data_IF_843371706537
#
_entry.id   IF_843371706537
#
_cell.length_a   1.000
_cell.length_b   1.000
_cell.length_c   1.000
_cell.angle_alpha   90.00
_cell.angle_beta   90.00
_cell.angle_gamma   90.00
#
_symmetry.space_group_name_H-M   'P 1'
#
loop_
_entity.id
_entity.type
_entity.pdbx_description
1 polymer ?
#
# COMPACT_ATOMS: atom_id res chain seq x y z
N UNK A 1 -45.48 50.71 9.36
CA UNK A 1 -45.00 49.30 7.87
C UNK A 1 -43.74 49.13 7.53
N UNK A 2 -43.01 48.66 8.08
CA UNK A 2 -41.37 48.80 8.13
C UNK A 2 -41.52 47.92 6.94
N UNK A 3 -40.33 47.92 5.78
CA UNK A 3 -39.84 47.15 4.78
C UNK A 3 -38.97 46.89 5.21
N UNK A 4 -38.28 45.87 5.65
CA UNK A 4 -37.40 44.75 5.46
C UNK A 4 -37.06 44.56 4.21
N UNK A 5 -35.96 45.51 3.49
CA UNK A 5 -35.10 45.17 2.56
C UNK A 5 -34.18 43.76 2.66
N UNK A 6 -34.54 42.59 2.30
CA UNK A 6 -33.96 41.49 2.29
C UNK A 6 -32.77 41.81 1.50
N UNK A 7 -31.82 41.95 1.99
CA UNK A 7 -30.55 41.64 1.21
C UNK A 7 -29.87 40.48 0.88
N UNK A 8 -29.20 40.22 -0.03
CA UNK A 8 -28.73 38.76 -0.68
C UNK A 8 -27.65 38.89 0.15
N UNK A 9 -27.41 37.61 0.99
CA UNK A 9 -26.25 37.05 1.21
C UNK A 9 -25.38 36.84 0.83
N UNK A 10 -24.33 37.84 0.08
CA UNK A 10 -23.62 37.27 -0.67
C UNK A 10 -23.11 35.53 -1.01
N UNK A 11 -23.05 35.24 -2.27
CA UNK A 11 -22.51 34.07 -2.34
C UNK A 11 -20.69 34.74 -2.35
N UNK A 12 -20.17 34.14 -1.44
CA UNK A 12 -18.72 33.84 -0.90
C UNK A 12 -18.02 32.80 -0.76
N UNK A 13 -18.20 31.82 -2.18
CA UNK A 13 -17.92 30.08 -1.53
C UNK A 13 -17.31 29.78 -3.20
N UNK A 14 -17.80 29.85 -3.97
CA UNK A 14 -18.14 29.33 -5.31
C UNK A 14 -17.07 28.40 -6.30
N UNK A 15 -15.88 29.70 -5.83
CA UNK A 15 -14.75 29.14 -6.62
C UNK A 15 -14.01 27.98 -6.72
N UNK A 16 -13.99 27.60 -5.50
CA UNK A 16 -12.80 26.00 -4.99
C UNK A 16 -13.66 25.42 -5.18
N UNK A 17 -14.94 24.94 -4.99
CA UNK A 17 -15.72 23.75 -5.68
C UNK A 17 -16.02 23.59 -7.33
N UNK A 18 -15.96 24.49 -7.89
CA UNK A 18 -16.03 24.75 -9.44
C UNK A 18 -14.65 24.26 -10.08
N UNK A 19 -13.49 24.50 -9.95
CA UNK A 19 -12.32 23.78 -10.02
C UNK A 19 -12.03 22.27 -9.80
N UNK A 20 -12.54 22.24 -8.67
CA UNK A 20 -12.60 19.92 -8.30
C UNK A 20 -13.99 19.76 -9.53
N UNK A 21 -14.91 20.08 -9.35
CA UNK A 21 -15.69 19.48 -10.42
C UNK A 21 -15.42 19.09 -12.02
N UNK A 22 -14.35 20.04 -12.15
CA UNK A 22 -13.26 20.04 -13.53
C UNK A 22 -12.85 18.78 -13.73
N UNK A 23 -12.21 18.10 -12.24
CA UNK A 23 -10.71 17.20 -12.47
C UNK A 23 -11.88 15.63 -12.77
N UNK A 24 -10.76 14.63 -12.71
CA UNK A 24 -11.60 13.14 -13.51
C UNK A 24 -12.13 13.09 -11.45
N UNK A 25 -13.29 11.70 -11.57
CA UNK A 25 -13.85 11.43 -10.95
C UNK A 25 -13.47 10.91 -9.52
N UNK A 26 -12.31 10.21 -9.93
CA UNK A 26 -10.83 9.83 -8.87
C UNK A 26 -10.19 10.64 -8.03
N UNK A 27 -10.18 12.15 -8.49
CA UNK A 27 -9.42 12.72 -8.00
C UNK A 27 -10.51 13.87 -7.26
N UNK A 28 -11.84 14.32 -8.07
CA UNK A 28 -12.61 15.04 -6.97
C UNK A 28 -12.92 14.16 -6.01
N UNK A 29 -13.23 12.92 -5.83
CA UNK A 29 -13.19 12.02 -4.90
C UNK A 29 -11.94 12.67 -3.22
N UNK A 30 -11.02 11.98 -4.15
CA UNK A 30 -9.51 12.46 -3.41
C UNK A 30 -9.25 13.81 -2.60
N UNK A 31 -9.55 14.61 -3.36
CA UNK A 31 -9.47 16.21 -3.04
C UNK A 31 -10.56 16.57 -1.70
N UNK A 32 -11.66 16.24 -2.50
CA UNK A 32 -13.34 16.46 -1.45
C UNK A 32 -12.80 15.44 -0.13
N UNK A 33 -12.00 14.13 -0.09
CA UNK A 33 -11.83 13.30 1.25
C UNK A 33 -11.08 14.06 1.92
N UNK A 34 -9.88 14.49 1.01
CA UNK A 34 -8.64 15.03 1.75
C UNK A 34 -8.91 16.69 2.75
N UNK A 35 -9.60 17.55 2.01
CA UNK A 35 -10.46 18.50 2.42
C UNK A 35 -11.21 18.06 3.69
N UNK A 36 -11.97 17.38 4.03
CA UNK A 36 -12.84 16.85 5.23
C UNK A 36 -11.70 16.42 6.14
N UNK A 37 -10.33 15.32 5.39
CA UNK A 37 -9.77 14.99 6.44
C UNK A 37 -9.29 16.23 7.19
N UNK A 38 -8.78 17.24 6.46
CA UNK A 38 -7.87 18.44 6.78
C UNK A 38 -8.56 19.13 8.29
N UNK A 39 -10.07 19.34 8.18
CA UNK A 39 -11.27 20.12 8.58
C UNK A 39 -10.95 19.03 9.93
N UNK A 40 -10.86 17.75 10.49
CA UNK A 40 -11.34 17.16 11.60
C UNK A 40 -10.67 17.42 12.49
N UNK A 41 -11.06 18.20 13.51
CA UNK A 41 -10.51 18.42 14.80
C UNK A 41 -10.05 19.91 15.08
N UNK A 42 -10.13 20.59 13.92
CA UNK A 42 -9.87 22.04 13.99
C UNK A 42 -11.19 22.27 14.13
N UNK A 43 -11.38 22.90 15.64
CA UNK A 43 -12.24 23.72 16.38
C UNK A 43 -12.81 24.92 16.04
N UNK A 44 -14.01 25.55 16.53
CA UNK A 44 -14.50 27.54 15.97
C UNK A 44 -13.51 28.17 16.58
N UNK A 45 -12.88 27.81 17.82
CA UNK A 45 -12.23 28.67 18.45
C UNK A 45 -10.33 29.14 17.84
N UNK A 46 -10.36 27.88 17.15
CA UNK A 46 -9.00 27.95 16.28
C UNK A 46 -9.06 28.21 15.13
N UNK A 47 -10.11 28.07 14.40
CA UNK A 47 -10.98 29.27 13.16
C UNK A 47 -10.64 30.31 13.05
N UNK A 48 -11.54 31.14 14.48
CA UNK A 48 -11.12 32.46 15.17
C UNK A 48 -10.27 33.57 14.93
N UNK A 49 -9.00 32.55 16.35
CA UNK A 49 -7.96 32.84 16.18
C UNK A 49 -7.04 32.91 14.83
N UNK A 50 -7.57 31.88 13.77
CA UNK A 50 -6.39 32.44 12.50
C UNK A 50 -6.95 32.98 11.45
N UNK A 51 -8.84 33.37 11.58
CA UNK A 51 -9.31 35.02 11.10
C UNK A 51 -8.72 36.79 10.98
N UNK A 52 -8.02 36.87 12.16
CA UNK A 52 -7.62 38.25 11.90
C UNK A 52 -7.50 38.71 11.23
N UNK A 53 -7.98 39.74 10.66
CA UNK A 53 -8.49 40.31 9.25
C UNK A 53 -6.77 41.60 8.98
N UNK A 54 -6.58 41.06 7.71
CA UNK A 54 -5.33 42.07 7.59
C UNK A 54 -5.31 41.67 5.60
N UNK A 55 -6.13 42.44 5.31
CA UNK A 55 -6.16 42.90 3.92
C UNK A 55 -6.55 42.77 2.79
N UNK A 56 -8.10 43.11 2.56
CA UNK A 56 -9.06 42.91 1.33
C UNK A 56 -7.85 43.01 -0.16
N UNK A 57 -6.83 43.78 0.13
CA UNK A 57 -6.01 43.37 -1.41
C UNK A 57 -5.61 42.29 -2.02
N UNK A 58 -5.94 40.83 -0.99
CA UNK A 58 -5.09 39.59 -1.85
C UNK A 58 -6.56 38.84 -2.42
N UNK A 59 -7.65 39.38 -3.43
CA UNK A 59 -9.08 38.98 -3.95
C UNK A 59 -8.00 38.00 -5.13
N UNK A 60 -6.54 38.17 -5.26
CA UNK A 60 -6.42 37.11 -6.32
C UNK A 60 -5.34 35.98 -5.94
N UNK A 61 -4.99 35.58 -4.75
CA UNK A 61 -4.11 34.05 -4.26
C UNK A 61 -4.59 33.50 -3.14
N UNK A 62 -5.97 33.92 -2.59
CA UNK A 62 -6.29 32.59 -1.74
C UNK A 62 -7.23 32.07 -2.13
N UNK A 63 -7.84 32.43 -3.21
CA UNK A 63 -8.73 31.65 -4.34
C UNK A 63 -8.05 30.15 -4.94
N UNK A 64 -6.60 30.11 -5.02
CA UNK A 64 -5.55 29.35 -5.69
C UNK A 64 -4.83 28.08 -4.62
N UNK A 65 -5.20 28.32 -3.31
CA UNK A 65 -4.44 27.14 -2.54
C UNK A 65 -5.02 25.97 -2.35
N UNK A 66 -4.16 25.19 -3.29
CA UNK A 66 -5.09 23.72 -3.22
C UNK A 66 -4.33 22.94 -2.03
N UNK A 67 -5.09 21.94 -1.25
CA UNK A 67 -4.47 20.89 0.03
C UNK A 67 -2.93 20.40 -0.66
N UNK A 68 -2.67 20.48 -2.23
CA UNK A 68 -1.80 19.56 -2.25
C UNK A 68 -0.25 20.49 -2.37
N UNK A 69 -0.49 21.85 -2.17
CA UNK A 69 0.32 22.97 -1.86
C UNK A 69 1.73 22.45 -0.66
N UNK A 70 0.60 22.06 0.08
CA UNK A 70 1.21 21.87 1.81
C UNK A 70 1.75 20.23 1.66
N UNK A 71 1.84 19.87 0.86
CA UNK A 71 2.47 18.19 0.72
C UNK A 71 4.02 18.62 0.87
N UNK A 72 4.62 19.51 0.15
CA UNK A 72 5.86 20.01 0.13
C UNK A 72 6.49 20.64 0.83
N UNK A 73 7.88 20.84 2.06
CA UNK A 73 8.18 21.56 2.96
C UNK A 73 8.49 23.26 2.64
N UNK A 74 8.57 23.16 0.85
CA UNK A 74 8.79 24.39 0.70
C UNK A 74 7.96 25.36 0.66
N UNK A 75 6.75 25.45 0.65
CA UNK A 75 5.86 26.56 1.53
C UNK A 75 5.70 27.28 2.96
N UNK A 76 6.31 25.75 3.92
CA UNK A 76 6.21 25.70 5.01
C UNK A 76 7.73 27.26 5.04
N UNK A 77 8.45 27.23 3.91
CA UNK A 77 9.73 27.58 4.08
C UNK A 77 9.80 29.11 3.84
N UNK A 78 9.15 29.69 2.53
CA UNK A 78 9.09 30.16 1.60
C UNK A 78 7.96 31.75 1.79
N UNK A 79 6.69 31.57 2.71
CA UNK A 79 5.87 32.64 2.89
C UNK A 79 4.65 31.45 3.67
N UNK A 80 5.24 31.78 5.31
CA UNK A 80 4.20 31.16 6.00
C UNK A 80 2.80 32.25 6.34
N UNK A 81 2.94 33.34 6.47
CA UNK A 81 2.01 34.12 6.22
C UNK A 81 0.66 33.84 4.92
N UNK A 82 1.13 33.71 4.13
CA UNK A 82 0.28 32.77 3.31
C UNK A 82 -0.49 31.88 3.05
N UNK A 83 0.51 30.45 4.17
CA UNK A 83 0.07 29.51 4.51
C UNK A 83 -0.77 29.62 5.60
N UNK A 84 -0.41 30.45 6.22
CA UNK A 84 -1.59 31.20 7.12
C UNK A 84 -3.06 30.89 6.84
N UNK A 85 -3.24 31.99 6.08
CA UNK A 85 -3.94 32.84 5.33
C UNK A 85 -4.84 31.41 4.89
N UNK A 86 -4.07 30.92 3.90
CA UNK A 86 -4.62 30.02 3.19
C UNK A 86 -5.28 28.57 3.64
N UNK A 87 -4.85 28.22 5.38
CA UNK A 87 -5.34 27.39 5.99
C UNK A 87 -6.13 28.14 6.70
N UNK A 88 -6.51 29.68 6.91
CA UNK A 88 -7.45 29.83 7.41
C UNK A 88 -8.87 29.71 6.25
N UNK A 89 -8.44 30.24 4.99
CA UNK A 89 -9.04 29.97 4.03
C UNK A 89 -9.71 28.30 3.97
N UNK A 90 -8.74 27.36 3.66
CA UNK A 90 -9.14 26.28 3.57
C UNK A 90 -9.92 25.39 4.78
N UNK A 91 -9.93 25.43 6.20
CA UNK A 91 -10.24 25.19 7.36
C UNK A 91 -11.71 25.86 7.14
N UNK A 92 -12.03 26.88 7.32
CA UNK A 92 -13.06 27.65 7.04
C UNK A 92 -14.16 27.06 6.05
N UNK A 93 -13.67 26.96 4.54
CA UNK A 93 -14.00 26.70 3.76
C UNK A 93 -14.49 24.95 4.18
N UNK A 94 -14.29 24.22 4.32
CA UNK A 94 -14.47 22.79 4.31
C UNK A 94 -15.40 23.00 5.78
N UNK A 95 -15.28 23.64 6.58
CA UNK A 95 -16.55 23.90 7.62
C UNK A 95 -17.55 24.28 7.15
N UNK A 96 -17.74 24.75 6.01
CA UNK A 96 -18.92 25.74 5.70
C UNK A 96 -19.24 24.94 4.77
N UNK A 97 -18.46 24.30 3.97
CA UNK A 97 -18.83 23.69 2.93
C UNK A 97 -19.56 22.26 3.29
N UNK A 98 -19.49 21.55 4.59
CA UNK A 98 -18.76 20.32 4.70
C UNK A 98 -20.25 19.14 4.56
N UNK A 99 -21.53 19.43 4.46
CA UNK A 99 -22.39 18.96 4.12
C UNK A 99 -22.68 19.14 2.64
N UNK A 100 -22.40 19.76 1.72
CA UNK A 100 -22.02 19.60 0.35
C UNK A 100 -20.75 19.28 -0.50
N UNK A 101 -19.76 19.23 0.80
CA UNK A 101 -18.87 17.95 0.05
C UNK A 101 -18.76 16.88 0.40
N UNK A 102 -19.68 16.13 1.63
CA UNK A 102 -20.54 14.81 1.80
C UNK A 102 -20.98 14.27 1.11
N UNK A 103 -22.29 15.25 0.62
CA UNK A 103 -23.29 14.69 -0.49
C UNK A 103 -22.30 14.75 -2.18
N UNK A 104 -21.50 15.64 -1.97
CA UNK A 104 -20.92 15.41 -3.49
C UNK A 104 -19.94 14.00 -3.16
N UNK A 105 -18.73 13.78 -2.07
CA UNK A 105 -18.61 12.45 -2.28
C UNK A 105 -19.59 11.31 -2.11
N UNK A 106 -20.71 11.16 -1.58
CA UNK A 106 -21.70 10.32 -2.05
C UNK A 106 -22.31 9.87 -3.46
N UNK A 107 -22.30 11.02 -3.90
CA UNK A 107 -23.07 11.58 -5.30
C UNK A 107 -21.53 10.60 -6.43
N UNK A 108 -20.90 10.91 -6.04
CA UNK A 108 -19.75 10.82 -6.61
C UNK A 108 -19.19 8.90 -6.92
N UNK A 109 -19.76 8.62 -5.63
CA UNK A 109 -19.21 7.58 -5.08
C UNK A 109 -20.49 6.45 -5.47
N UNK A 110 -21.86 7.11 -5.49
CA UNK A 110 -22.67 6.13 -6.34
C UNK A 110 -22.76 6.26 -7.45
N UNK A 111 -22.26 7.12 -8.35
CA UNK A 111 -21.92 7.01 -9.97
C UNK A 111 -20.58 6.37 -10.43
N UNK A 112 -20.25 5.78 -9.43
CA UNK A 112 -18.50 5.39 -9.70
C UNK A 112 -17.63 4.05 -8.65
N UNK A 113 -18.41 3.67 -8.67
CA UNK A 113 -18.16 3.10 -7.17
C UNK A 113 -16.68 1.99 -7.78
N UNK A 114 -16.67 1.69 -8.56
CA UNK A 114 -15.62 0.78 -9.44
C UNK A 114 -13.80 1.87 -9.35
N UNK A 115 -14.34 2.98 -9.52
CA UNK A 115 -13.29 3.98 -9.58
C UNK A 115 -13.17 4.43 -8.40
N UNK A 116 -13.84 4.34 -7.74
CA UNK A 116 -13.36 5.22 -6.23
C UNK A 116 -12.97 4.27 -5.16
N UNK A 117 -13.22 2.54 -5.56
CA UNK A 117 -12.56 1.09 -5.03
C UNK A 117 -10.99 1.50 -5.01
N UNK A 118 -11.00 1.95 -6.08
CA UNK A 118 -9.34 2.13 -6.28
C UNK A 118 -8.59 3.17 -6.22
N UNK A 119 -9.48 3.50 -5.28
CA UNK A 119 -8.70 5.34 -4.74
C UNK A 119 -8.08 5.00 -3.09
N UNK A 120 -6.65 5.20 -3.27
CA UNK A 120 -6.10 4.50 -2.12
C UNK A 120 -6.25 5.97 -1.16
N UNK A 121 -7.22 5.14 0.09
CA UNK A 121 -7.31 5.90 0.88
C UNK A 121 -6.45 6.53 2.22
N UNK A 122 -5.75 5.56 2.10
CA UNK A 122 -4.21 5.40 3.08
C UNK A 122 -3.55 6.57 2.49
N UNK A 123 -3.28 6.48 0.99
CA UNK A 123 -3.13 7.65 0.67
C UNK A 123 -3.21 9.43 1.23
N UNK A 124 -4.41 9.10 1.02
CA UNK A 124 -5.63 10.39 1.33
C UNK A 124 -4.98 10.71 2.54
N UNK A 125 -5.45 9.75 3.41
CA UNK A 125 -4.95 9.99 4.84
C UNK A 125 -3.44 10.35 5.53
N UNK A 126 -2.50 9.70 4.62
CA UNK A 126 -1.14 10.08 4.69
C UNK A 126 -0.97 11.79 4.54
N UNK A 127 -1.59 11.79 3.64
CA UNK A 127 -1.80 13.51 2.69
C UNK A 127 -1.95 14.16 3.80
N UNK A 128 -3.46 14.19 4.50
CA UNK A 128 -4.04 14.53 5.13
C UNK A 128 -3.18 15.26 6.59
N UNK A 129 -2.34 13.72 7.08
CA UNK A 129 -1.91 14.34 8.29
C UNK A 129 -0.39 15.14 7.56
N UNK A 130 -0.12 14.84 6.61
CA UNK A 130 1.20 16.00 6.23
C UNK A 130 0.91 16.91 6.78
N UNK A 131 -0.45 17.77 5.67
CA UNK A 131 -1.28 19.00 5.73
C UNK A 131 -1.48 19.63 7.23
N UNK A 132 -1.98 18.65 7.86
CA UNK A 132 -2.46 18.99 9.39
C UNK A 132 -1.32 19.48 10.11
N UNK A 133 -0.37 18.34 10.06
CA UNK A 133 0.75 18.96 10.86
C UNK A 133 1.85 20.28 10.74
N UNK A 134 1.73 20.83 8.80
CA UNK A 134 1.90 22.04 8.37
C UNK A 134 1.10 23.14 9.11
N UNK A 135 -0.17 22.95 8.82
CA UNK A 135 -0.79 24.09 9.70
C UNK A 135 -0.48 24.33 10.78
N UNK A 136 -0.62 22.79 11.43
CA UNK A 136 -0.46 23.04 13.57
C UNK A 136 0.79 23.72 13.85
N UNK A 137 1.89 23.41 13.02
CA UNK A 137 3.53 24.02 13.08
C UNK A 137 2.98 25.62 12.46
N UNK A 138 2.62 26.12 11.14
CA UNK A 138 2.47 27.25 11.13
C UNK A 138 2.19 28.01 12.29
N UNK A 139 0.52 27.72 13.08
CA UNK A 139 0.20 28.14 14.22
C UNK A 139 0.97 28.40 15.29
N UNK A 140 1.46 27.36 15.47
CA UNK A 140 2.96 27.20 16.56
C UNK A 140 3.94 28.54 16.43
N UNK A 141 4.07 28.55 14.90
CA UNK A 141 5.48 29.35 15.13
C UNK A 141 5.06 30.60 15.10
N UNK A 142 3.39 31.31 14.64
CA UNK A 142 3.34 32.74 14.47
C UNK A 142 2.88 33.25 15.59
N UNK A 143 3.17 32.51 16.84
CA UNK A 143 2.96 32.65 18.20
C UNK A 143 1.70 33.58 18.83
N UNK A 144 0.64 33.07 17.59
CA UNK A 144 -0.95 33.07 18.11
C UNK A 144 -0.83 32.23 18.64
N UNK A 145 -0.22 31.12 19.52
CA UNK A 145 -0.44 30.45 20.80
C UNK A 145 -0.03 31.20 21.98
N UNK A 146 0.41 32.07 22.27
CA UNK A 146 0.77 32.70 23.55
C UNK A 146 -0.51 32.90 24.34
N UNK A 147 -1.64 32.82 23.54
CA UNK A 147 -2.80 32.62 24.75
C UNK A 147 -2.99 31.31 25.09
N UNK A 148 -3.43 30.92 26.42
CA UNK A 148 -3.13 29.97 27.21
C UNK A 148 -4.62 28.99 26.11
N UNK A 149 -5.61 29.99 26.14
CA UNK A 149 -6.64 28.93 25.24
C UNK A 149 -6.66 28.35 24.24
N UNK A 150 -5.37 29.44 23.23
CA UNK A 150 -5.50 29.20 21.91
C UNK A 150 -4.83 27.69 21.61
N UNK A 151 -3.48 27.73 22.55
CA UNK A 151 -2.93 26.83 22.87
C UNK A 151 -3.19 25.21 22.72
N UNK A 152 -4.42 25.25 23.94
CA UNK A 152 -5.52 24.11 23.80
C UNK A 152 -6.11 23.74 22.66
N UNK A 153 -6.57 24.58 22.36
CA UNK A 153 -7.38 24.44 21.13
C UNK A 153 -6.40 23.94 19.80
N UNK A 154 -5.36 24.48 19.43
CA UNK A 154 -3.82 23.91 18.53
C UNK A 154 -3.29 22.39 19.13
N UNK A 155 -3.56 21.97 20.26
CA UNK A 155 -3.05 21.06 21.24
C UNK A 155 -4.42 20.37 21.15
N UNK A 156 -5.52 20.03 20.67
CA UNK A 156 -6.62 19.32 20.24
C UNK A 156 -6.68 18.93 19.20
N UNK A 157 -6.30 19.96 18.16
CA UNK A 157 -6.25 19.99 17.01
C UNK A 157 -4.69 18.71 16.52
N UNK A 158 -3.39 18.95 16.95
CA UNK A 158 -2.73 17.87 17.10
C UNK A 158 -3.23 16.35 17.79
N UNK A 159 -3.29 16.51 18.70
CA UNK A 159 -3.89 14.99 19.32
C UNK A 159 -5.00 14.30 18.54
N UNK A 160 -6.29 14.71 17.81
CA UNK A 160 -6.52 14.60 16.72
C UNK A 160 -6.01 13.88 15.64
N UNK A 161 -5.06 14.90 15.16
CA UNK A 161 -3.73 14.24 13.79
C UNK A 161 -3.50 13.05 14.53
N UNK A 162 -2.74 12.78 15.94
CA UNK A 162 -2.14 11.69 16.16
C UNK A 162 -3.13 10.39 15.98
N UNK A 163 -4.36 10.84 16.46
CA UNK A 163 -5.99 9.87 16.91
C UNK A 163 -5.75 9.77 14.90
N UNK A 164 -5.89 10.20 14.17
CA UNK A 164 -5.81 9.84 12.67
C UNK A 164 -4.82 9.07 12.11
N UNK A 165 -3.14 9.40 12.45
CA UNK A 165 -2.01 8.20 12.04
C UNK A 165 -2.22 6.82 13.05
N UNK A 166 -2.63 6.80 14.10
CA UNK A 166 -3.11 5.81 14.73
C UNK A 166 -4.13 4.64 14.32
N UNK A 167 -4.99 5.44 13.71
CA UNK A 167 -6.39 4.58 13.32
C UNK A 167 -5.93 4.05 12.26
N UNK A 168 -5.16 4.59 11.41
CA UNK A 168 -4.17 4.68 9.64
C UNK A 168 -3.43 3.40 9.64
N UNK A 169 -2.43 3.66 11.08
CA UNK A 169 -1.49 2.48 11.11
C UNK A 169 -1.89 1.23 11.69
N UNK A 170 -2.80 0.90 12.68
CA UNK A 170 -3.63 0.00 12.83
C UNK A 170 -4.34 -0.45 12.30
N UNK A 171 -4.87 -0.16 10.90
CA UNK A 171 -5.65 -0.33 10.03
C UNK A 171 -5.01 -1.23 8.45
N UNK A 172 -3.37 -0.17 8.62
CA UNK A 172 -3.08 -0.86 7.65
C UNK A 172 -1.95 -2.45 8.11
N UNK A 173 -1.67 -2.15 9.54
CA UNK A 173 -1.16 -3.30 10.30
C UNK A 173 -2.26 -4.74 10.51
N UNK A 174 -3.46 -4.30 10.76
CA UNK A 174 -4.49 -5.61 10.69
C UNK A 174 -4.46 -6.10 9.09
N UNK A 175 -4.36 -5.41 8.27
CA UNK A 175 -3.95 -6.28 6.86
C UNK A 175 -3.13 -6.99 6.19
N UNK A 176 -1.78 -5.99 7.08
CA UNK A 176 -0.46 -6.83 7.03
C UNK A 176 -0.59 -8.34 7.77
N UNK A 177 -1.09 -8.56 8.89
CA UNK A 177 -1.34 -9.48 9.31
C UNK A 177 -2.28 -10.52 9.10
N UNK A 178 -3.58 -10.14 7.98
CA UNK A 178 -4.34 -11.03 7.54
C UNK A 178 -3.91 -11.75 6.42
N UNK A 179 -2.50 -11.09 5.43
CA UNK A 179 -1.86 -11.35 4.22
C UNK A 179 -1.12 -12.27 4.74
N UNK A 180 -0.24 -12.13 5.77
CA UNK A 180 0.73 -12.95 6.52
C UNK A 180 0.07 -14.26 7.23
N UNK A 181 -1.12 -14.28 7.88
CA UNK A 181 -1.90 -15.28 8.03
C UNK A 181 -2.32 -15.94 6.97
N UNK A 182 -3.05 -15.79 5.86
CA UNK A 182 -3.25 -16.60 4.66
C UNK A 182 -1.77 -16.90 4.00
N UNK A 183 -1.07 -16.26 3.99
CA UNK A 183 0.46 -17.08 3.77
C UNK A 183 1.01 -18.42 4.37
N UNK A 184 0.69 -17.66 5.85
CA UNK A 184 1.16 -18.84 6.67
C UNK A 184 0.36 -19.95 6.12
N UNK A 185 -1.46 -20.58 6.56
CA UNK A 185 -2.05 -21.12 6.21
C UNK A 185 -1.71 -21.84 4.88
N UNK A 186 -1.80 -21.42 3.80
CA UNK A 186 -1.35 -21.86 2.32
C UNK A 186 -0.25 -22.13 2.25
N UNK A 187 1.31 -21.89 3.34
CA UNK A 187 2.06 -22.41 3.69
C UNK A 187 2.30 -23.98 4.71
N UNK A 188 1.56 -24.07 5.26
CA UNK A 188 1.03 -24.89 6.04
C UNK A 188 0.50 -26.06 5.61
N UNK A 189 -0.82 -25.96 4.96
CA UNK A 189 -1.44 -26.42 3.96
C UNK A 189 -0.63 -27.41 3.40
N UNK A 190 0.33 -26.66 2.08
CA UNK A 190 1.38 -27.38 1.64
C UNK A 190 2.22 -28.18 2.18
N UNK A 191 2.58 -27.48 3.15
CA UNK A 191 3.70 -29.23 4.05
C UNK A 191 3.17 -30.12 4.48
N UNK A 192 1.23 -30.15 5.24
CA UNK A 192 0.40 -31.11 5.58
C UNK A 192 -0.04 -32.15 4.15
N UNK A 193 -0.78 -31.98 2.95
CA UNK A 193 -0.35 -32.33 1.84
C UNK A 193 0.62 -33.09 1.21
N UNK A 194 1.99 -32.42 1.18
CA UNK A 194 3.74 -33.15 1.19
C UNK A 194 3.29 -34.26 2.10
N UNK A 195 3.68 -34.41 3.04
CA UNK A 195 3.54 -35.20 4.06
C UNK A 195 2.53 -36.60 4.12
N UNK A 196 1.21 -35.92 3.80
CA UNK A 196 0.20 -37.00 3.52
C UNK A 196 0.48 -37.61 2.13
N UNK A 197 0.98 -37.09 0.90
CA UNK A 197 1.35 -37.81 -0.08
C UNK A 197 3.13 -38.58 0.35
N UNK A 198 3.54 -38.61 1.60
CA UNK A 198 4.64 -39.17 1.30
C UNK A 198 4.10 -40.50 2.58
N UNK A 199 3.11 -40.21 3.10
CA UNK A 199 2.99 -41.31 4.12
C UNK A 199 1.74 -42.35 2.62
N UNK A 200 0.76 -41.49 1.72
CA UNK A 200 -0.28 -42.23 1.17
C UNK A 200 0.55 -42.94 -0.36
N UNK A 201 1.48 -42.34 -0.80
CA UNK A 201 2.39 -42.76 -1.54
C UNK A 201 3.18 -44.22 -1.09
N UNK A 202 2.16 -45.58 -1.65
CA UNK A 202 2.98 -46.61 -1.13
C UNK A 202 4.05 -47.25 -1.95
N UNK A 203 5.14 -47.22 -1.26
CA UNK A 203 6.47 -47.52 -1.46
C UNK A 203 6.49 -48.51 -2.37
N UNK A 204 6.27 -48.35 -3.44
CA UNK A 204 6.46 -49.42 -4.91
C UNK A 204 7.40 -50.72 -4.55
N UNK A 205 7.07 -51.57 -3.82
CA UNK A 205 7.89 -52.60 -2.84
C UNK A 205 8.12 -53.76 -4.21
N UNK A 206 7.22 -53.72 -5.45
CA UNK A 206 6.99 -54.75 -6.30
C UNK A 206 8.01 -53.89 -7.34
N UNK A 207 8.23 -52.37 -7.58
CA UNK A 207 9.08 -52.00 -8.64
C UNK A 207 10.65 -52.29 -7.61
N UNK A 208 10.88 -52.12 -5.89
CA UNK A 208 11.89 -52.85 -5.93
C UNK A 208 12.12 -54.25 -5.29
N UNK A 209 11.79 -54.96 -5.60
CA UNK A 209 11.90 -56.00 -5.58
C UNK A 209 12.54 -56.82 -6.76
N UNK A 210 11.83 -55.82 -8.36
CA UNK A 210 12.20 -56.25 -9.66
C UNK A 210 13.35 -55.89 -10.10
N UNK A 211 14.37 -55.03 -8.92
CA UNK A 211 15.33 -54.50 -9.12
C UNK A 211 16.39 -55.30 -8.40
N UNK A 212 15.83 -55.37 -7.61
CA UNK A 212 16.43 -56.83 -6.28
C UNK A 212 16.63 -58.45 -7.76
N UNK A 213 15.97 -58.62 -8.08
CA UNK A 213 15.69 -59.73 -8.98
C UNK A 213 16.66 -59.14 -10.39
N UNK A 214 16.75 -58.20 -10.64
CA UNK A 214 17.66 -57.76 -11.94
C UNK A 214 18.63 -57.82 -11.52
N UNK A 215 19.33 -57.08 -10.44
CA UNK A 215 20.70 -57.35 -9.47
C UNK A 215 21.27 -58.55 -9.60
N UNK A 216 20.34 -59.73 -9.00
CA UNK A 216 20.68 -60.87 -8.90
C UNK A 216 21.07 -61.58 -9.93
N UNK A 217 20.37 -61.12 -11.07
CA UNK A 217 20.39 -61.90 -12.77
C UNK A 217 21.77 -61.29 -12.99
N UNK A 218 21.88 -60.38 -13.03
CA UNK A 218 23.25 -59.34 -13.60
C UNK A 218 24.59 -60.24 -12.85
N UNK A 219 24.38 -60.35 -11.43
CA UNK A 219 25.50 -61.11 -10.65
C UNK A 219 25.45 -62.03 -11.01
N UNK A 220 24.71 -63.14 -11.39
CA UNK A 220 24.81 -64.54 -11.72
C UNK A 220 25.63 -64.33 -13.09
N UNK A 221 24.37 -63.60 -14.12
CA UNK A 221 25.29 -63.61 -14.87
C UNK A 221 27.04 -63.05 -15.45
N UNK A 222 27.45 -62.69 -14.47
CA UNK A 222 28.35 -62.23 -14.38
C UNK A 222 29.56 -63.25 -13.73
N UNK A 223 29.19 -63.96 -13.44
CA UNK A 223 29.92 -65.59 -12.30
C UNK A 223 30.16 -66.45 -13.98
N UNK A 224 28.68 -66.16 -14.79
CA UNK A 224 28.79 -67.54 -15.81
C UNK A 224 29.87 -66.71 -16.71
N UNK A 225 29.88 -65.84 -17.43
CA UNK A 225 30.61 -65.22 -18.06
C UNK A 225 31.97 -65.06 -17.94
N UNK A 226 32.49 -64.99 -16.97
CA UNK A 226 33.81 -65.22 -16.49
C UNK A 226 34.70 -66.54 -16.23
N UNK A 227 33.44 -67.58 -16.30
CA UNK A 227 33.76 -68.74 -16.44
C UNK A 227 34.11 -69.43 -18.21
N UNK A 228 33.22 -68.89 -18.88
CA UNK A 228 32.53 -69.00 -20.33
C UNK A 228 34.38 -68.04 -20.90
N UNK A 229 34.58 -67.30 -20.33
CA UNK A 229 35.36 -66.09 -21.22
C UNK A 229 36.86 -66.77 -20.56
N UNK A 230 36.99 -67.43 -19.26
CA UNK A 230 38.11 -68.07 -19.31
C UNK A 230 38.50 -69.53 -20.02
N UNK A 231 37.38 -70.56 -20.39
CA UNK A 231 37.40 -71.27 -21.74
C UNK A 231 38.08 -71.33 -22.67
N UNK A 232 37.22 -69.82 -23.03
CA UNK A 232 37.61 -69.58 -24.64
C UNK A 232 38.93 -68.84 -24.47
N UNK A 233 39.64 -68.18 -24.16
CA UNK A 233 41.26 -67.40 -23.33
C UNK A 233 42.03 -69.22 -23.53
N UNK A 234 41.52 -70.07 -22.80
CA UNK A 234 42.48 -70.86 -22.92
C UNK A 234 42.64 -71.69 -23.97
N UNK A 235 41.33 -71.86 -24.75
CA UNK A 235 41.47 -72.24 -25.89
C UNK A 235 41.93 -71.77 -27.08
N UNK A 236 41.76 -70.33 -27.18
CA UNK A 236 42.74 -69.60 -27.81
C UNK A 236 44.29 -69.47 -27.58
N UNK A 237 44.55 -69.87 -26.35
CA UNK A 237 46.22 -70.28 -26.16
C UNK A 237 46.64 -71.26 -26.36
N UNK A 238 45.52 -71.98 -26.61
CA UNK A 238 46.71 -73.84 -27.49
C UNK A 238 46.47 -73.66 -28.99
N UNK A 239 45.39 -72.62 -29.50
CA UNK A 239 45.94 -72.70 -31.23
C UNK A 239 46.90 -71.90 -31.08
N UNK A 240 46.79 -70.84 -30.44
CA UNK A 240 48.15 -70.19 -30.41
C UNK A 240 49.52 -70.58 -30.45
N UNK A 241 49.70 -71.67 -29.72
CA UNK A 241 50.46 -72.41 -29.05
C UNK A 241 50.67 -73.54 -30.16
N UNK A 242 50.12 -74.26 -30.81
CA UNK A 242 49.78 -75.00 -32.33
C UNK A 242 50.25 -74.25 -33.36
N UNK A 243 49.59 -73.38 -33.45
CA UNK A 243 50.22 -72.16 -34.95
C UNK A 243 51.22 -71.70 -34.99
N UNK A 244 52.55 -71.58 -33.63
CA UNK A 244 53.75 -71.55 -33.68
C UNK A 244 54.48 -72.71 -33.39
N UNK A 245 54.11 -73.86 -33.24
CA UNK A 245 54.91 -75.18 -33.36
C UNK A 245 54.91 -75.55 -34.57
N UNK A 246 54.69 -75.13 -35.57
CA UNK A 246 54.63 -75.74 -37.07
C UNK A 246 55.46 -74.90 -38.03
N UNK A 247 56.71 -75.38 -37.73
CA UNK A 247 57.79 -74.63 -38.25
C UNK A 247 57.94 -74.69 -39.98
N UNK A 248 56.69 -74.02 -40.86
CA UNK A 248 56.69 -74.40 -42.27
C UNK A 248 55.42 -73.30 -42.74
N UNK A 249 55.51 -72.44 -42.70
CA UNK A 249 54.72 -71.63 -43.19
C UNK A 249 55.34 -70.75 -44.40
N UNK A 250 54.64 -70.71 -45.90
CA UNK A 250 55.24 -69.23 -46.13
C UNK A 250 54.95 -67.91 -45.71
#
# INVERSE_FOLDING_TARGET
>A
MIILLSLPLGAAGSNGLEHIESLPPGEQYRQLSLILLIEGGADPVLLDALGIPGNPASDKTLANVSPDDYKTPLIRIVDQESMLAGAAFLLQFARESKQEIQASLARINAANPVLISMVNMTSITEDAIIIRNAIADAIGYANLADEETLAQHLQTYRTQTIRLRNVMEYEIYNRELDQLTEEAIASVGGKMDAYQRMFDEEVDSKGLDRQFDAAKYIFNRTEKFDVEAGLLTEEIMKNVILSQSNPNNP
#
